data_IF_946647257399
#
_entry.id   IF_946647257399
#
_cell.length_a   1.000
_cell.length_b   1.000
_cell.length_c   1.000
_cell.angle_alpha   90.00
_cell.angle_beta   90.00
_cell.angle_gamma   90.00
#
_symmetry.space_group_name_H-M   'P 1'
#
loop_
_entity.id
_entity.type
_entity.pdbx_description
1 polymer ?
#
# COMPACT_ATOMS: atom_id res chain seq x y z
N UNK A 1 10.15 -5.32 -18.14
CA UNK A 1 9.29 -4.62 -17.03
C UNK A 1 9.87 -3.50 -16.33
N UNK A 2 9.77 -2.12 -16.23
CA UNK A 2 10.25 -1.22 -15.64
C UNK A 2 9.69 -0.41 -14.41
N UNK A 3 9.79 -0.47 -13.41
CA UNK A 3 9.20 -0.05 -11.80
C UNK A 3 9.83 -1.05 -10.94
N UNK A 4 9.07 -0.70 -9.79
CA UNK A 4 9.34 -1.39 -8.31
C UNK A 4 9.09 -2.89 -8.12
N UNK A 5 9.86 -3.27 -7.49
CA UNK A 5 9.44 -4.94 -7.39
C UNK A 5 8.33 -4.88 -6.43
N UNK A 6 6.97 -5.66 -6.72
CA UNK A 6 5.86 -5.27 -6.17
C UNK A 6 5.62 -6.59 -4.92
N UNK A 7 6.61 -7.54 -4.87
CA UNK A 7 6.81 -8.54 -3.95
C UNK A 7 7.45 -7.51 -2.64
N UNK A 8 8.52 -7.59 -3.05
CA UNK A 8 9.34 -6.66 -2.02
C UNK A 8 8.51 -5.49 -1.53
N UNK A 9 8.08 -4.65 -2.49
CA UNK A 9 7.07 -3.41 -1.90
C UNK A 9 6.09 -3.49 -1.11
N UNK A 10 5.31 -5.18 -1.34
CA UNK A 10 4.39 -5.62 0.03
C UNK A 10 5.19 -5.72 1.02
N UNK A 11 6.63 -6.73 1.42
CA UNK A 11 7.23 -6.92 2.18
C UNK A 11 7.47 -5.85 2.96
N UNK A 12 8.07 -4.94 2.78
CA UNK A 12 8.21 -3.61 3.00
C UNK A 12 7.43 -2.79 3.40
N UNK A 13 6.14 -2.81 3.06
CA UNK A 13 4.80 -2.33 3.71
C UNK A 13 4.33 -2.91 5.38
N UNK A 14 4.56 -4.25 5.16
CA UNK A 14 4.44 -5.16 6.36
C UNK A 14 5.70 -4.79 7.41
N UNK A 15 6.95 -4.57 6.99
CA UNK A 15 8.18 -4.46 7.39
C UNK A 15 7.70 -2.79 8.32
N UNK A 16 6.87 -1.80 7.86
CA UNK A 16 7.21 -0.65 8.42
C UNK A 16 6.19 -0.65 8.96
N UNK A 17 4.98 -1.33 8.81
CA UNK A 17 3.58 -1.35 10.05
C UNK A 17 3.98 -1.95 11.24
N UNK A 18 5.18 -2.95 11.26
CA UNK A 18 5.36 -3.75 12.65
C UNK A 18 6.79 -3.13 13.22
N UNK A 19 6.88 -2.26 12.52
CA UNK A 19 8.41 -1.22 13.12
C UNK A 19 8.07 -0.76 14.62
N UNK A 20 7.03 -0.83 15.41
CA UNK A 20 7.21 0.09 16.60
C UNK A 20 6.55 -1.02 17.65
N UNK A 21 5.84 -2.32 17.46
CA UNK A 21 5.41 -3.25 18.92
C UNK A 21 5.60 -4.51 18.12
N UNK A 22 5.30 -5.34 18.74
CA UNK A 22 4.63 -6.74 18.98
C UNK A 22 3.19 -6.66 18.36
N UNK A 23 3.12 -7.22 17.19
CA UNK A 23 1.94 -7.27 16.56
C UNK A 23 0.60 -8.53 16.36
N UNK A 24 0.18 -8.26 17.47
CA UNK A 24 -0.90 -9.44 17.43
C UNK A 24 -1.62 -9.41 16.25
N UNK A 25 -2.33 -8.40 15.67
CA UNK A 25 -3.60 -8.30 15.17
C UNK A 25 -3.13 -7.55 14.03
N UNK A 26 -3.87 -7.56 12.94
CA UNK A 26 -3.46 -6.30 11.34
C UNK A 26 -4.86 -6.97 10.49
N UNK A 27 -5.39 -5.28 10.59
CA UNK A 27 -6.40 -5.36 9.50
C UNK A 27 -6.10 -4.81 7.97
N UNK A 28 -6.02 -5.96 7.08
CA UNK A 28 -5.56 -5.98 5.85
C UNK A 28 -7.23 -5.58 5.25
N UNK A 29 -7.27 -4.25 4.52
CA UNK A 29 -7.64 -3.53 3.77
C UNK A 29 -7.90 -3.97 2.14
N UNK A 30 -9.00 -4.55 1.75
CA UNK A 30 -9.12 -5.32 0.10
C UNK A 30 -10.29 -4.44 -0.65
N UNK A 31 -10.37 -3.92 -1.56
CA UNK A 31 -11.45 -3.33 -2.91
C UNK A 31 -12.06 -4.73 -3.14
N UNK A 32 -13.49 -4.93 -2.80
CA UNK A 32 -14.21 -5.36 -3.43
C UNK A 32 -14.47 -5.32 -5.58
N UNK A 33 -14.32 -5.81 -6.34
CA UNK A 33 -13.84 -6.08 -7.23
C UNK A 33 -15.08 -6.83 -8.43
N UNK A 34 -15.36 -6.30 -9.25
CA UNK A 34 -16.54 -7.16 -10.22
C UNK A 34 -15.92 -8.35 -10.73
N UNK A 35 -16.84 -8.99 -10.91
CA UNK A 35 -16.34 -10.72 -11.09
C UNK A 35 -15.77 -10.76 -12.30
N UNK A 36 -15.56 -9.69 -13.38
CA UNK A 36 -14.80 -9.64 -14.47
C UNK A 36 -13.86 -9.21 -14.83
N UNK A 37 -12.98 -8.94 -13.84
CA UNK A 37 -11.54 -8.86 -13.52
C UNK A 37 -10.94 -10.23 -13.49
N UNK A 38 -10.39 -11.14 -13.94
CA UNK A 38 -9.91 -12.16 -13.37
C UNK A 38 -8.38 -12.19 -13.15
N UNK A 39 -7.67 -11.31 -12.58
CA UNK A 39 -6.12 -11.06 -12.66
C UNK A 39 -6.37 -9.35 -11.30
N UNK A 40 -5.72 -9.99 -10.08
CA UNK A 40 -5.58 -8.96 -9.33
C UNK A 40 -3.95 -8.55 -9.44
N UNK A 41 -3.96 -7.49 -10.33
CA UNK A 41 -2.83 -6.98 -10.00
C UNK A 41 -1.70 -6.59 -8.85
N UNK A 42 -2.38 -6.07 -7.80
CA UNK A 42 -1.85 -6.28 -6.66
C UNK A 42 -1.43 -7.72 -5.63
N UNK A 43 -1.77 -8.80 -6.30
CA UNK A 43 -1.25 -9.96 -5.82
C UNK A 43 -0.33 -10.18 -5.25
N UNK A 44 1.02 -9.81 -6.42
CA UNK A 44 2.48 -9.94 -6.02
C UNK A 44 2.65 -8.82 -4.63
N UNK A 45 2.22 -7.75 -4.60
CA UNK A 45 2.44 -6.87 -3.53
C UNK A 45 1.58 -7.27 -2.07
N UNK A 46 0.39 -8.10 -2.30
CA UNK A 46 -0.08 -8.77 -0.99
C UNK A 46 0.89 -10.03 -1.08
N UNK A 47 1.37 -11.07 -1.44
CA UNK A 47 1.72 -11.93 -1.37
C UNK A 47 3.18 -11.76 -0.53
N UNK A 48 3.93 -10.42 -1.16
CA UNK A 48 4.97 -9.90 -0.08
C UNK A 48 4.72 -9.69 1.36
N UNK A 49 3.39 -8.89 1.22
CA UNK A 49 3.23 -8.42 2.53
C UNK A 49 2.90 -9.51 3.77
N UNK A 50 1.92 -10.58 3.14
CA UNK A 50 1.29 -11.93 3.79
C UNK A 50 2.45 -12.40 4.12
N UNK A 51 3.42 -12.69 3.39
CA UNK A 51 4.76 -13.68 3.83
C UNK A 51 5.60 -13.13 4.57
N UNK A 52 5.47 -11.79 4.21
CA UNK A 52 6.75 -11.44 5.62
C UNK A 52 5.87 -11.40 6.99
N UNK A 53 4.92 -10.95 7.38
CA UNK A 53 3.69 -11.54 8.08
C UNK A 53 4.21 -12.89 9.10
N UNK A 54 3.87 -13.77 7.84
CA UNK A 54 3.60 -14.97 8.47
C UNK A 54 5.32 -15.63 8.68
N UNK A 55 5.94 -15.15 7.97
CA UNK A 55 7.84 -15.37 8.58
C UNK A 55 8.41 -14.81 10.08
N UNK A 56 7.88 -13.45 9.90
CA UNK A 56 8.23 -12.96 11.38
C UNK A 56 7.13 -12.80 12.73
N UNK A 57 6.05 -13.11 12.16
CA UNK A 57 5.16 -13.01 13.08
C UNK A 57 3.81 -13.83 13.01
N UNK A 58 4.41 -15.68 13.07
CA UNK A 58 3.57 -16.25 13.00
C UNK A 58 2.69 -16.66 13.81
N UNK A 59 2.21 -16.42 14.59
CA UNK A 59 0.94 -16.18 15.37
C UNK A 59 0.23 -14.81 14.97
N UNK A 60 0.11 -13.54 14.23
CA UNK A 60 -0.42 -12.85 14.32
C UNK A 60 -1.66 -12.88 13.34
N UNK A 61 -2.80 -12.34 13.44
CA UNK A 61 -4.14 -12.93 12.94
C UNK A 61 -4.22 -11.45 11.64
N UNK A 62 -4.48 -12.25 10.48
CA UNK A 62 -4.94 -11.38 9.35
C UNK A 62 -6.40 -10.88 9.33
N UNK A 63 -6.93 -9.76 9.55
CA UNK A 63 -8.02 -9.61 9.54
C UNK A 63 -8.56 -8.94 8.01
N UNK A 64 -9.30 -9.65 7.67
CA UNK A 64 -9.58 -9.52 5.96
C UNK A 64 -10.85 -8.85 5.40
N UNK A 65 -11.04 -6.79 4.95
CA UNK A 65 -12.07 -6.40 5.37
C UNK A 65 -12.26 -5.69 3.64
N UNK A 66 -13.04 -6.33 3.45
CA UNK A 66 -13.19 -5.77 1.78
C UNK A 66 -14.46 -4.70 1.97
N UNK A 67 -13.87 -3.43 1.49
CA UNK A 67 -14.74 -2.00 0.99
C UNK A 67 -15.12 -2.01 -0.56
N UNK A 68 -15.45 -1.11 -0.41
CA UNK A 68 -16.35 -0.86 -2.32
C UNK A 68 -15.52 0.19 -2.69
N UNK A 69 -14.85 0.31 -3.82
CA UNK A 69 -14.10 1.83 -3.80
C UNK A 69 -15.33 2.83 -4.32
N UNK A 70 -16.37 2.74 -4.90
CA UNK A 70 -17.55 3.63 -4.87
C UNK A 70 -18.52 3.86 -3.85
N UNK A 71 -18.39 2.98 -2.54
CA UNK A 71 -19.46 3.53 -1.94
C UNK A 71 -19.08 3.76 -0.60
N UNK A 72 -18.68 5.10 0.08
CA UNK A 72 -17.91 5.74 0.97
C UNK A 72 -18.60 5.46 1.90
N UNK A 73 -19.88 5.04 2.59
CA UNK A 73 -20.64 5.31 3.40
C UNK A 73 -20.71 3.82 3.90
N UNK A 74 -20.61 2.38 2.93
CA UNK A 74 -20.47 1.79 3.42
C UNK A 74 -19.16 1.13 3.73
N UNK A 75 -17.91 1.80 3.24
CA UNK A 75 -16.70 1.52 3.70
C UNK A 75 -16.18 1.57 5.26
N UNK A 76 -17.20 3.05 5.44
CA UNK A 76 -16.76 3.92 6.91
C UNK A 76 -18.00 3.14 7.68
N UNK A 77 -19.26 2.36 7.42
CA UNK A 77 -19.99 0.98 7.83
C UNK A 77 -18.76 0.27 8.58
N UNK A 78 -18.03 -0.59 7.43
CA UNK A 78 -17.28 -1.67 8.07
C UNK A 78 -16.76 -1.49 8.61
N UNK A 79 -15.68 -0.44 8.17
CA UNK A 79 -14.60 0.29 9.56
C UNK A 79 -15.22 0.24 10.82
N UNK A 80 -16.28 0.84 11.07
CA UNK A 80 -17.08 1.23 12.33
C UNK A 80 -17.29 -0.31 12.67
N UNK A 81 -17.94 -0.98 12.32
CA UNK A 81 -18.41 -1.96 12.80
C UNK A 81 -17.34 -2.77 12.93
N UNK A 82 -15.76 -3.21 12.58
CA UNK A 82 -14.88 -3.66 12.41
C UNK A 82 -13.98 -3.40 13.90
N UNK A 83 -13.91 -1.87 14.02
CA UNK A 83 -13.65 -1.65 15.39
C UNK A 83 -13.91 -1.41 16.44
N UNK A 84 -15.29 -1.69 16.26
CA UNK A 84 -16.39 -1.93 17.95
C UNK A 84 -16.12 -3.11 17.89
N UNK A 85 -16.08 -4.17 17.61
CA UNK A 85 -15.51 -5.68 17.29
C UNK A 85 -14.43 -6.36 17.91
N UNK A 86 -13.54 -5.32 17.30
CA UNK A 86 -11.82 -5.29 17.55
C UNK A 86 -11.61 -3.92 17.65
N UNK A 87 -11.48 -3.58 19.14
CA UNK A 87 -10.59 -2.49 19.58
C UNK A 87 -9.06 -2.62 20.01
N UNK A 88 -8.85 -3.87 20.12
CA UNK A 88 -7.43 -3.93 20.16
C UNK A 88 -6.49 -3.87 18.87
N UNK A 89 -7.56 -3.78 17.51
CA UNK A 89 -6.45 -4.07 16.34
C UNK A 89 -6.01 -2.49 16.16
N UNK A 90 -4.67 -1.88 16.39
CA UNK A 90 -4.31 -1.18 16.10
C UNK A 90 -3.12 -1.03 14.43
N UNK A 91 -3.13 -1.93 13.41
CA UNK A 91 -2.61 -2.04 12.16
C UNK A 91 -3.04 -1.96 11.40
N UNK A 92 -3.29 -1.45 10.72
CA UNK A 92 -3.94 -1.18 9.81
C UNK A 92 -2.84 -1.23 8.10
N UNK A 93 -3.27 -1.92 6.92
CA UNK A 93 -2.81 -1.75 5.91
C UNK A 93 -3.64 -2.12 4.57
N UNK A 94 -3.43 -1.38 3.39
CA UNK A 94 -3.91 -1.64 2.17
C UNK A 94 -3.39 -1.48 1.22
N UNK A 95 -2.92 -3.00 0.44
CA UNK A 95 -1.81 -3.32 -0.60
C UNK A 95 -2.06 -2.87 -1.81
N UNK A 96 -3.41 -1.65 -2.32
CA UNK A 96 -3.32 -0.95 -3.49
C UNK A 96 -3.19 0.60 -3.10
N UNK A 97 -3.71 1.33 -4.22
CA UNK A 97 -2.90 2.60 -4.31
C UNK A 97 -4.62 3.74 -3.69
N UNK A 98 -5.55 3.45 -3.31
CA UNK A 98 -6.38 3.43 -2.79
C UNK A 98 -6.69 3.36 -1.36
N UNK A 99 -5.70 3.92 -0.10
CA UNK A 99 -5.96 4.23 0.99
C UNK A 99 -6.60 5.42 1.16
N UNK A 100 -6.83 6.34 0.82
CA UNK A 100 -7.80 7.42 1.16
C UNK A 100 -9.22 7.00 1.10
N UNK A 101 -9.03 6.23 0.69
CA UNK A 101 -10.96 5.62 0.96
C UNK A 101 -11.24 5.46 2.51
N UNK A 102 -10.52 5.09 3.00
CA UNK A 102 -10.25 4.99 4.69
C UNK A 102 -10.18 6.32 5.53
N UNK A 103 -9.69 7.26 4.20
CA UNK A 103 -9.65 8.86 5.32
C UNK A 103 -10.59 8.91 5.58
N UNK A 104 -11.66 9.16 5.94
CA UNK A 104 -13.12 9.92 6.66
C UNK A 104 -13.24 9.04 7.42
N UNK A 105 -13.30 7.70 7.79
CA UNK A 105 -13.40 7.27 9.23
C UNK A 105 -12.15 7.29 9.93
N UNK A 106 -10.55 7.28 9.65
CA UNK A 106 -9.54 7.75 10.81
C UNK A 106 -9.30 9.42 10.66
N UNK A 107 -10.12 10.25 10.07
CA UNK A 107 -10.38 11.46 10.58
C UNK A 107 -11.45 11.24 11.85
N UNK A 108 -12.71 10.60 11.54
CA UNK A 108 -13.64 10.64 12.50
C UNK A 108 -13.08 9.93 13.79
N UNK A 109 -12.50 8.91 13.67
CA UNK A 109 -11.97 8.29 14.98
C UNK A 109 -10.70 8.13 14.99
N UNK A 110 -10.06 9.43 15.59
CA UNK A 110 -8.71 9.37 15.75
C UNK A 110 -8.05 8.24 16.87
N UNK A 111 -6.88 8.02 16.30
CA UNK A 111 -6.65 6.54 17.78
C UNK A 111 -5.06 6.76 17.78
N UNK A 112 -4.03 7.61 18.60
CA UNK A 112 -2.59 7.85 18.45
C UNK A 112 -1.58 6.74 18.38
N UNK A 113 -2.17 5.43 18.82
CA UNK A 113 -1.69 3.99 18.45
C UNK A 113 -1.73 3.24 17.24
N UNK A 114 -2.83 3.68 16.55
CA UNK A 114 -2.99 3.49 14.97
C UNK A 114 -2.13 3.47 14.03
N UNK A 115 -1.45 2.42 13.77
CA UNK A 115 -0.36 2.40 11.96
C UNK A 115 -0.78 2.16 11.42
N UNK A 116 -0.92 3.12 9.99
CA UNK A 116 -1.77 2.56 9.03
C UNK A 116 -0.28 3.12 7.70
N UNK A 117 -0.54 1.90 7.03
CA UNK A 117 0.37 1.70 5.93
C UNK A 117 -0.48 2.00 4.42
N UNK A 118 0.23 2.52 3.75
CA UNK A 118 -0.32 2.62 2.00
C UNK A 118 0.63 2.84 1.68
N UNK A 119 -0.04 2.53 0.09
CA UNK A 119 0.83 2.75 -1.01
C UNK A 119 0.70 3.56 -2.45
N UNK A 120 1.93 4.33 -3.00
CA UNK A 120 1.77 5.06 -4.19
C UNK A 120 1.25 6.56 -3.55
N UNK A 121 1.75 7.28 -4.11
CA UNK A 121 1.97 8.93 -3.82
C UNK A 121 0.61 9.37 -4.97
N UNK A 122 -0.72 9.06 -5.09
CA UNK A 122 -1.81 9.91 -4.97
C UNK A 122 -1.77 11.03 -4.08
N UNK A 123 -2.61 11.95 -5.06
CA UNK A 123 -2.46 13.69 -4.18
C UNK A 123 -3.27 13.13 -2.78
N UNK A 124 -4.27 12.47 -3.08
CA UNK A 124 -5.37 12.47 -1.61
C UNK A 124 -4.46 11.48 -0.53
N UNK A 125 -3.64 10.31 -1.14
CA UNK A 125 -2.99 9.87 -0.24
C UNK A 125 -1.80 11.07 0.80
N UNK A 126 -1.20 11.41 -0.30
CA UNK A 126 -0.12 12.57 0.25
C UNK A 126 -0.97 13.28 1.35
N UNK A 127 -2.30 13.86 0.82
CA UNK A 127 -3.00 14.67 1.68
C UNK A 127 -3.26 14.14 3.28
N UNK A 128 -3.51 12.77 2.99
CA UNK A 128 -3.63 11.59 4.21
C UNK A 128 -2.94 11.54 4.97
N UNK A 129 -1.55 11.82 4.63
CA UNK A 129 -0.18 11.44 4.87
C UNK A 129 0.26 12.70 5.73
N UNK A 130 -0.19 13.75 4.99
CA UNK A 130 -0.07 15.16 5.56
C UNK A 130 -0.77 15.49 6.61
N UNK A 131 -2.22 14.47 6.69
CA UNK A 131 -2.81 14.99 7.98
C UNK A 131 -2.76 14.30 9.09
N UNK A 132 -1.62 13.54 8.87
CA UNK A 132 -1.57 11.96 10.06
C UNK A 132 -2.02 11.17 10.55
N UNK A 133 -3.36 10.85 9.23
CA UNK A 133 -4.38 10.05 9.20
C UNK A 133 -3.32 8.70 8.50
N UNK A 134 -2.17 8.66 7.89
CA UNK A 134 -1.72 7.52 7.32
C UNK A 134 -0.23 7.64 8.23
N UNK A 135 0.80 6.68 8.42
CA UNK A 135 1.67 6.93 9.19
C UNK A 135 2.72 6.69 7.88
N UNK A 136 2.82 5.66 6.93
CA UNK A 136 3.64 5.29 5.87
C UNK A 136 3.02 5.55 4.93
N UNK A 137 4.38 5.44 3.70
CA UNK A 137 3.33 5.60 1.81
C UNK A 137 4.87 4.88 1.61
N UNK A 138 4.11 4.10 0.80
CA UNK A 138 5.36 3.01 0.32
C UNK A 138 5.43 3.24 -1.44
N UNK A 139 6.20 4.41 -2.03
CA UNK A 139 5.94 4.96 -3.30
C UNK A 139 6.82 4.43 -4.38
N UNK A 140 6.46 4.86 -5.45
CA UNK A 140 6.65 3.86 -6.63
C UNK A 140 7.53 4.68 -7.59
N UNK A 141 8.07 6.01 -7.85
CA UNK A 141 8.28 7.03 -8.66
C UNK A 141 8.40 6.98 -9.78
N UNK A 142 6.69 6.80 -10.35
CA UNK A 142 6.47 7.02 -11.81
C UNK A 142 6.59 7.62 -12.54
N UNK A 143 6.87 8.73 -12.73
CA UNK A 143 7.70 9.36 -13.52
C UNK A 143 9.18 8.79 -13.90
N UNK A 144 10.08 8.20 -12.96
CA UNK A 144 11.44 7.50 -13.18
C UNK A 144 11.11 6.85 -14.09
N UNK A 145 9.87 5.45 -13.81
CA UNK A 145 9.80 4.58 -14.42
C UNK A 145 9.43 4.54 -16.03
N UNK A 146 8.19 5.73 -16.65
CA UNK A 146 8.32 6.44 -17.28
C UNK A 146 9.11 6.75 -18.09
N UNK A 147 10.20 7.71 -17.71
CA UNK A 147 11.48 8.12 -18.38
C UNK A 147 12.55 6.68 -18.68
N UNK A 148 12.65 5.90 -17.86
CA UNK A 148 13.34 4.89 -18.30
C UNK A 148 13.00 3.89 -19.35
N UNK A 149 11.55 3.55 -19.26
CA UNK A 149 10.95 2.88 -20.15
C UNK A 149 11.08 3.31 -21.34
N UNK A 150 10.37 4.74 -21.65
CA UNK A 150 10.60 5.56 -22.83
C UNK A 150 11.95 5.37 -23.05
N UNK A 151 12.92 5.67 -22.72
CA UNK A 151 14.19 5.40 -23.05
C UNK A 151 14.91 4.15 -23.12
N UNK A 152 14.53 3.51 -22.83
CA UNK A 152 15.02 1.68 -23.64
C UNK A 152 14.19 1.74 -24.46
N UNK A 153 12.56 1.69 -24.71
CA UNK A 153 11.68 1.91 -25.82
C UNK A 153 12.27 2.83 -27.11
N UNK A 154 12.39 3.90 -26.87
CA UNK A 154 13.59 4.80 -27.75
C UNK A 154 14.74 4.03 -28.38
N UNK A 155 15.84 3.82 -28.14
CA UNK A 155 17.14 2.93 -27.40
C UNK A 155 16.75 1.71 -28.69
N UNK A 156 15.83 0.85 -28.58
CA UNK A 156 14.96 -0.34 -28.98
C UNK A 156 14.84 -0.05 -30.17
N UNK A 157 14.56 0.83 -30.68
CA UNK A 157 13.63 1.51 -32.27
C UNK A 157 14.54 1.52 -33.19
N UNK A 158 15.26 2.74 -31.82
CA UNK A 158 16.28 3.50 -33.10
C UNK A 158 17.65 3.00 -33.15
N UNK A 159 18.54 2.10 -32.43
CA UNK A 159 19.57 1.78 -32.18
C UNK A 159 19.91 0.25 -32.49
N UNK A 160 18.74 -0.89 -32.16
CA UNK A 160 17.93 -1.80 -32.44
C UNK A 160 18.53 -3.05 -31.06
N UNK A 161 19.32 -1.81 -29.73
CA UNK A 161 19.32 -2.17 -28.51
C UNK A 161 17.88 -2.99 -27.81
N UNK A 162 18.00 -3.88 -27.20
CA UNK A 162 17.16 -4.60 -26.43
C UNK A 162 17.24 -4.59 -25.20
N UNK A 163 16.52 -3.96 -23.57
CA UNK A 163 17.17 -4.32 -22.53
C UNK A 163 17.69 -5.55 -22.10
N UNK A 164 18.83 -5.46 -21.65
CA UNK A 164 19.60 -7.04 -20.86
C UNK A 164 18.64 -7.31 -19.74
N UNK A 165 17.69 -7.24 -19.07
CA UNK A 165 17.12 -7.72 -18.45
C UNK A 165 15.82 -7.62 -18.13
N UNK A 166 14.63 -9.06 -18.60
CA UNK A 166 13.11 -8.67 -18.65
C UNK A 166 12.54 -7.33 -17.91
N UNK A 167 13.02 -7.69 -16.26
CA UNK A 167 12.65 -6.97 -15.41
C UNK A 167 14.04 -5.93 -14.75
N UNK A 168 13.61 -4.86 -15.06
CA UNK A 168 14.26 -3.57 -14.44
C UNK A 168 13.57 -2.46 -13.59
N UNK A 169 13.94 -3.01 -11.73
CA UNK A 169 13.79 -2.48 -10.99
C UNK A 169 14.01 -1.07 -10.20
N UNK A 170 13.59 -0.13 -10.34
CA UNK A 170 13.69 1.37 -9.69
C UNK A 170 13.41 1.10 -8.11
N UNK A 171 13.88 1.88 -7.63
CA UNK A 171 14.25 1.79 -5.56
C UNK A 171 12.39 2.63 -5.38
N UNK A 172 12.49 2.34 -4.11
CA UNK A 172 11.03 2.85 -3.41
C UNK A 172 11.66 3.69 -2.76
N UNK A 173 10.61 4.89 -1.95
CA UNK A 173 10.72 5.47 -1.24
C UNK A 173 9.89 5.24 -0.26
N UNK A 174 10.05 5.64 0.95
CA UNK A 174 9.28 5.80 2.27
C UNK A 174 8.85 7.34 2.09
N UNK A 175 7.58 7.23 1.98
CA UNK A 175 7.10 8.60 2.84
C UNK A 175 6.47 8.92 4.07
N UNK A 176 7.05 9.47 5.10
CA UNK A 176 6.48 10.00 6.12
C UNK A 176 6.12 11.43 6.30
N UNK A 177 4.94 11.89 7.12
CA UNK A 177 4.71 13.72 7.02
C UNK A 177 5.92 14.28 7.27
N UNK A 178 7.07 13.65 7.84
CA UNK A 178 8.41 14.23 8.41
C UNK A 178 9.11 14.87 7.26
N UNK A 179 9.23 13.85 6.16
CA UNK A 179 10.10 14.12 5.17
C UNK A 179 9.06 14.21 4.02
N UNK A 180 7.90 14.83 3.51
CA UNK A 180 6.69 15.72 3.04
C UNK A 180 7.79 16.72 1.92
N UNK A 181 7.73 17.36 2.95
CA UNK A 181 8.54 18.71 2.30
C UNK A 181 9.86 18.71 1.22
N UNK A 182 10.43 17.70 1.15
CA UNK A 182 11.17 17.34 0.26
C UNK A 182 11.22 16.40 -0.30
N UNK A 183 9.83 15.94 -0.96
CA UNK A 183 9.42 14.90 -1.92
C UNK A 183 8.85 15.49 -3.05
#
# INVERSE_FOLDING_TARGET
YYGVDPYKSGALGAFLLTTRCEVQDIALIRLIRDRKHKADPNAPRRHGFLDYIEETFPQCRIHTLFIHPEQPDQAYATLERFFREHPEVKHLAMTNSRIFLIDDYLRRNPDPERIVVGFDDLDRNLASLSNGHIEYLVTRHIPLQSFQALTAFAECVIKGTKPQRRNNYVHMDILHRRNLDNY
#
